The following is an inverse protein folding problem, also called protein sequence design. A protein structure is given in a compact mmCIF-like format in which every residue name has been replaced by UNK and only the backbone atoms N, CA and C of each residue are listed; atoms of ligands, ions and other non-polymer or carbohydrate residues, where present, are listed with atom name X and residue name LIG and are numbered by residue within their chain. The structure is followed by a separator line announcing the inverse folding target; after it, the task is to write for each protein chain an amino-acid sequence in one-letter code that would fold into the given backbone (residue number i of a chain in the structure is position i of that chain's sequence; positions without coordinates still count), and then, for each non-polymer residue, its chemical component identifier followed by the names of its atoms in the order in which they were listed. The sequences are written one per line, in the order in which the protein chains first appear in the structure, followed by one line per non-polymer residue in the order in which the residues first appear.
data_IF_349271877227
#
_entry.id   IF_349271877227
#
_cell.length_a   1.000
_cell.length_b   1.000
_cell.length_c   1.000
_cell.angle_alpha   90.00
_cell.angle_beta   90.00
_cell.angle_gamma   90.00
#
_symmetry.space_group_name_H-M   'P 1'
#
loop_
_entity.id
_entity.type
_entity.pdbx_description
1 polymer ?
#
# COMPACT_ATOMS: atom_id res chain seq x y z
N UNK A 1 -19.25 -13.46 -35.39
CA UNK A 1 -19.68 -14.10 -34.33
C UNK A 1 -20.72 -15.65 -34.39
N UNK A 2 -19.79 -16.81 -34.93
CA UNK A 2 -21.30 -17.36 -35.61
C UNK A 2 -20.50 -18.47 -35.61
N UNK A 3 -19.47 -19.14 -34.85
CA UNK A 3 -19.12 -20.81 -34.81
C UNK A 3 -18.79 -21.53 -33.28
N UNK A 4 -18.98 -20.47 -32.29
CA UNK A 4 -18.55 -20.61 -30.87
C UNK A 4 -20.09 -21.23 -30.53
N UNK A 5 -21.19 -20.16 -30.44
CA UNK A 5 -22.45 -20.22 -29.71
C UNK A 5 -23.44 -20.69 -30.43
N UNK A 6 -23.18 -22.06 -31.86
CA UNK A 6 -24.08 -22.92 -32.83
C UNK A 6 -23.36 -24.12 -31.74
N UNK A 7 -22.20 -24.38 -31.39
CA UNK A 7 -21.91 -25.47 -30.81
C UNK A 7 -22.37 -25.67 -29.45
N UNK A 8 -22.39 -24.50 -28.18
CA UNK A 8 -23.19 -24.30 -26.87
C UNK A 8 -24.75 -24.55 -27.04
N UNK A 9 -24.75 -24.55 -28.04
CA UNK A 9 -26.59 -24.59 -28.49
C UNK A 9 -27.51 -26.07 -28.27
N UNK A 10 -26.47 -26.30 -29.44
CA UNK A 10 -27.19 -28.27 -29.67
C UNK A 10 -26.83 -28.95 -28.11
N UNK A 11 -25.37 -28.77 -27.72
CA UNK A 11 -24.96 -29.46 -26.34
C UNK A 11 -25.94 -29.20 -25.59
N UNK A 12 -26.73 -28.11 -25.30
CA UNK A 12 -27.50 -28.21 -23.99
C UNK A 12 -28.78 -28.71 -24.20
N UNK A 13 -29.39 -28.44 -26.13
CA UNK A 13 -30.30 -28.98 -26.37
C UNK A 13 -30.46 -30.79 -26.41
N UNK A 14 -28.93 -31.32 -26.28
CA UNK A 14 -29.19 -32.86 -26.58
C UNK A 14 -29.35 -33.40 -24.57
N UNK A 15 -28.73 -32.37 -23.83
CA UNK A 15 -28.78 -32.35 -22.49
C UNK A 15 -30.06 -32.60 -21.96
N UNK A 16 -30.67 -31.35 -22.51
CA UNK A 16 -32.25 -31.14 -22.31
C UNK A 16 -33.21 -32.27 -22.73
N UNK A 17 -33.20 -33.12 -23.19
CA UNK A 17 -34.18 -33.73 -23.93
C UNK A 17 -33.56 -35.61 -22.43
N UNK A 18 -32.55 -35.41 -22.96
CA UNK A 18 -32.04 -36.26 -21.74
C UNK A 18 -32.43 -36.49 -20.65
N UNK A 19 -32.57 -34.95 -19.68
CA UNK A 19 -33.06 -34.93 -18.44
C UNK A 19 -34.24 -34.73 -18.37
N UNK A 20 -34.88 -34.44 -19.02
CA UNK A 20 -36.56 -34.55 -20.01
C UNK A 20 -36.75 -36.42 -19.48
N UNK A 21 -36.06 -37.57 -20.11
CA UNK A 21 -36.45 -38.36 -20.11
C UNK A 21 -36.18 -38.99 -18.92
N UNK A 22 -35.10 -38.43 -17.78
CA UNK A 22 -34.58 -39.09 -16.45
C UNK A 22 -36.11 -38.47 -15.53
N UNK A 23 -36.41 -37.20 -15.78
CA UNK A 23 -37.67 -37.09 -14.65
C UNK A 23 -38.96 -37.72 -15.55
N UNK A 24 -38.98 -38.59 -16.47
CA UNK A 24 -40.07 -38.95 -16.91
C UNK A 24 -39.90 -40.62 -16.17
N UNK A 25 -38.84 -41.21 -16.57
CA UNK A 25 -38.90 -42.37 -15.63
C UNK A 25 -39.01 -42.16 -13.72
N UNK A 26 -38.64 -41.11 -13.24
CA UNK A 26 -39.12 -41.24 -11.93
C UNK A 26 -40.23 -41.21 -11.35
N UNK A 27 -40.51 -42.32 -11.00
CA UNK A 27 -42.00 -42.30 -10.69
C UNK A 27 -42.70 -41.73 -8.96
N UNK A 28 -41.29 -41.95 -8.23
CA UNK A 28 -41.54 -40.72 -7.02
C UNK A 28 -42.24 -39.56 -7.24
N UNK A 29 -43.10 -38.92 -7.15
CA UNK A 29 -43.87 -37.71 -7.74
C UNK A 29 -43.04 -36.96 -6.66
N UNK A 30 -42.78 -36.94 -5.89
CA UNK A 30 -42.34 -35.81 -4.42
C UNK A 30 -40.55 -35.46 -5.28
N UNK A 31 -40.04 -36.83 -5.53
CA UNK A 31 -38.96 -36.63 -5.90
C UNK A 31 -38.63 -35.50 -7.42
N UNK A 32 -39.39 -36.34 -7.90
CA UNK A 32 -39.29 -34.95 -9.18
C UNK A 32 -40.11 -33.95 -9.35
N UNK A 33 -40.36 -33.68 -8.23
CA UNK A 33 -41.28 -32.11 -7.85
C UNK A 33 -40.08 -31.42 -7.16
N UNK A 34 -38.94 -31.79 -6.48
CA UNK A 34 -37.57 -31.38 -5.80
C UNK A 34 -36.44 -31.27 -7.06
N UNK A 35 -36.70 -31.78 -7.71
CA UNK A 35 -36.25 -31.82 -9.30
C UNK A 35 -35.91 -30.39 -9.84
N UNK A 36 -34.76 -29.68 -10.61
CA UNK A 36 -34.34 -28.41 -11.42
C UNK A 36 -35.76 -29.05 -12.86
N UNK A 37 -36.40 -28.56 -13.71
CA UNK A 37 -37.47 -28.70 -14.36
C UNK A 37 -36.21 -27.96 -15.89
N UNK A 38 -35.37 -26.55 -14.95
CA UNK A 38 -34.41 -26.33 -16.05
C UNK A 38 -33.34 -26.73 -16.67
N UNK A 39 -32.64 -27.22 -17.49
CA UNK A 39 -31.57 -27.36 -17.68
C UNK A 39 -29.88 -26.44 -17.46
N UNK A 40 -30.38 -25.26 -16.94
CA UNK A 40 -29.23 -24.36 -16.39
C UNK A 40 -29.27 -24.51 -15.00
N UNK A 41 -30.21 -25.42 -14.38
CA UNK A 41 -29.67 -25.84 -13.01
C UNK A 41 -29.19 -27.37 -12.84
N UNK A 42 -28.54 -27.59 -14.23
CA UNK A 42 -27.85 -29.02 -14.42
C UNK A 42 -26.90 -28.37 -14.88
N UNK A 43 -25.30 -29.08 -14.37
CA UNK A 43 -24.09 -29.25 -15.17
C UNK A 43 -23.91 -30.87 -15.46
N UNK A 44 -23.78 -31.36 -16.61
CA UNK A 44 -23.04 -32.74 -16.81
C UNK A 44 -21.83 -32.55 -17.44
N UNK A 45 -20.85 -33.43 -16.57
CA UNK A 45 -19.19 -33.63 -16.81
C UNK A 45 -19.49 -34.73 -17.27
N UNK A 46 -18.57 -35.14 -18.10
CA UNK A 46 -17.82 -36.68 -18.41
C UNK A 46 -17.94 -37.83 -17.09
N UNK A 47 -18.09 -37.47 -16.30
CA UNK A 47 -17.77 -38.73 -14.98
C UNK A 47 -19.04 -38.50 -14.22
N UNK A 48 -19.66 -37.00 -14.75
CA UNK A 48 -20.94 -36.57 -12.87
C UNK A 48 -21.55 -35.87 -13.28
N UNK A 49 -23.14 -35.78 -13.07
CA UNK A 49 -24.12 -35.19 -13.09
C UNK A 49 -23.85 -33.95 -11.85
N UNK A 50 -23.95 -32.61 -11.54
CA UNK A 50 -24.86 -32.00 -11.00
C UNK A 50 -26.21 -31.31 -10.96
N UNK A 51 -26.42 -31.92 -9.75
CA UNK A 51 -27.86 -31.52 -9.91
C UNK A 51 -27.65 -29.67 -8.94
N UNK A 52 -28.34 -28.64 -9.15
CA UNK A 52 -28.56 -27.60 -8.45
C UNK A 52 -29.90 -27.03 -7.80
N UNK A 53 -29.79 -27.09 -6.36
CA UNK A 53 -31.56 -27.18 -6.08
C UNK A 53 -31.62 -26.27 -5.21
N UNK A 54 -32.75 -25.28 -5.09
CA UNK A 54 -32.48 -23.68 -4.49
C UNK A 54 -33.72 -24.09 -3.36
N UNK A 55 -33.60 -25.37 -2.62
CA UNK A 55 -34.06 -25.21 -1.45
C UNK A 55 -33.41 -26.73 -0.76
N UNK A 56 -32.87 -25.82 0.62
CA UNK A 56 -32.20 -27.02 1.70
C UNK A 56 -33.12 -28.52 1.73
N UNK A 57 -34.47 -28.23 2.09
CA UNK A 57 -35.55 -29.28 2.15
C UNK A 57 -35.95 -29.94 1.01
N UNK A 58 -35.76 -29.48 -0.12
CA UNK A 58 -35.51 -30.47 -1.29
C UNK A 58 -34.25 -31.07 -1.44
N UNK A 59 -33.07 -30.42 -1.14
CA UNK A 59 -32.48 -31.01 -1.08
C UNK A 59 -31.53 -32.19 -0.45
N UNK A 60 -32.53 -31.94 0.70
CA UNK A 60 -32.49 -33.10 1.75
C UNK A 60 -33.21 -34.13 1.67
N UNK A 61 -34.74 -34.08 0.70
CA UNK A 61 -35.12 -34.76 0.34
C UNK A 61 -34.92 -35.79 -1.06
N UNK A 62 -34.22 -34.89 -1.46
CA UNK A 62 -33.41 -35.78 -3.24
C UNK A 62 -31.94 -36.67 -2.69
N UNK A 63 -31.35 -36.16 -1.34
CA UNK A 63 -30.22 -36.90 -1.06
C UNK A 63 -30.91 -38.39 -0.39
N UNK A 64 -32.16 -38.28 0.05
CA UNK A 64 -32.67 -39.33 1.11
C UNK A 64 -33.10 -40.47 -0.07
N UNK A 65 -33.43 -40.09 -1.45
CA UNK A 65 -33.71 -40.61 -2.84
C UNK A 65 -32.60 -40.78 -3.41
N UNK A 66 -31.32 -40.15 -3.23
CA UNK A 66 -30.34 -40.64 -3.93
C UNK A 66 -30.23 -42.19 -5.17
N UNK A 67 -30.31 -43.19 -4.48
CA UNK A 67 -30.41 -44.52 -4.89
C UNK A 67 -31.69 -44.75 -6.23
N UNK A 68 -32.61 -43.77 -5.89
CA UNK A 68 -33.73 -43.97 -6.86
C UNK A 68 -32.99 -42.76 -8.23
N UNK A 69 -32.83 -41.70 -7.61
CA UNK A 69 -32.11 -40.75 -8.61
C UNK A 69 -30.92 -41.41 -9.92
N UNK A 70 -30.00 -41.89 -8.88
CA UNK A 70 -29.17 -42.60 -9.55
C UNK A 70 -29.33 -43.83 -10.32
N UNK A 71 -30.45 -44.49 -10.03
CA UNK A 71 -30.91 -45.68 -11.04
C UNK A 71 -31.38 -45.26 -12.33
N UNK A 72 -32.51 -43.84 -12.12
CA UNK A 72 -32.58 -43.28 -13.17
C UNK A 72 -31.42 -42.70 -14.19
N UNK A 73 -30.63 -42.01 -13.39
CA UNK A 73 -29.78 -40.71 -14.50
C UNK A 73 -29.17 -42.29 -15.42
N UNK A 74 -28.54 -43.60 -14.83
CA UNK A 74 -27.60 -44.60 -15.28
C UNK A 74 -28.61 -44.91 -16.32
N UNK A 75 -29.99 -45.26 -16.43
CA UNK A 75 -30.65 -45.79 -17.43
C UNK A 75 -30.99 -44.51 -18.59
N UNK A 76 -30.87 -43.77 -18.38
CA UNK A 76 -30.60 -42.12 -19.14
C UNK A 76 -29.29 -42.24 -20.06
N UNK A 77 -28.77 -41.58 -19.45
CA UNK A 77 -27.31 -40.79 -18.97
C UNK A 77 -25.75 -41.61 -19.24
N UNK A 78 -26.03 -43.35 -18.47
CA UNK A 78 -25.23 -43.73 -18.16
C UNK A 78 -24.18 -43.63 -16.72
N UNK A 79 -23.87 -44.55 -16.28
CA UNK A 79 -23.11 -44.61 -15.29
C UNK A 79 -22.58 -43.24 -14.67
N UNK A 80 -22.88 -42.57 -13.69
CA UNK A 80 -22.56 -41.38 -13.52
C UNK A 80 -22.56 -40.98 -11.51
N UNK A 81 -21.42 -40.16 -11.24
CA UNK A 81 -21.51 -39.91 -9.99
C UNK A 81 -22.95 -38.70 -9.81
N UNK A 82 -23.83 -38.80 -9.39
CA UNK A 82 -24.76 -37.49 -9.16
C UNK A 82 -24.91 -36.60 -7.76
N UNK A 83 -24.69 -35.54 -7.86
CA UNK A 83 -24.02 -34.81 -6.84
C UNK A 83 -25.46 -33.67 -6.80
N UNK A 84 -26.34 -33.73 -5.64
CA UNK A 84 -27.04 -32.92 -5.78
C UNK A 84 -26.32 -31.90 -4.23
N UNK A 85 -26.93 -30.59 -5.14
CA UNK A 85 -26.08 -29.12 -4.33
C UNK A 85 -25.41 -28.37 -5.33
N UNK A 86 -25.01 -27.22 -4.76
CA UNK A 86 -23.91 -26.39 -5.56
C UNK A 86 -22.88 -27.39 -5.47
N UNK A 87 -22.05 -27.52 -6.62
CA UNK A 87 -21.10 -28.26 -6.88
C UNK A 87 -20.19 -28.03 -5.73
N UNK A 88 -19.20 -28.91 -5.64
CA UNK A 88 -18.16 -28.75 -4.42
C UNK A 88 -17.18 -28.01 -4.94
N UNK A 89 -16.49 -27.07 -4.15
CA UNK A 89 -16.02 -25.87 -4.41
C UNK A 89 -14.23 -25.86 -5.31
N UNK A 90 -14.15 -27.17 -4.85
CA UNK A 90 -13.04 -28.08 -6.16
C UNK A 90 -12.73 -27.68 -7.83
N UNK A 91 -14.06 -27.52 -7.91
CA UNK A 91 -13.66 -26.89 -9.47
C UNK A 91 -13.64 -25.50 -9.58
N UNK A 92 -14.61 -24.69 -8.80
CA UNK A 92 -13.40 -23.15 -8.79
C UNK A 92 -12.52 -22.94 -8.45
N UNK A 93 -11.75 -23.87 -7.72
CA UNK A 93 -10.49 -23.88 -7.11
C UNK A 93 -9.76 -24.31 -8.83
N UNK A 94 -10.28 -24.61 -9.60
CA UNK A 94 -9.41 -25.49 -10.78
C UNK A 94 -9.40 -24.52 -11.74
N UNK A 95 -10.97 -23.66 -12.10
CA UNK A 95 -10.99 -22.65 -13.18
C UNK A 95 -9.64 -21.30 -12.63
N UNK A 96 -9.58 -21.13 -11.40
CA UNK A 96 -8.45 -20.70 -10.66
C UNK A 96 -7.26 -21.74 -10.73
N UNK A 97 -6.84 -22.11 -12.31
CA UNK A 97 -5.69 -22.20 -12.16
C UNK A 97 -4.57 -21.29 -11.16
N UNK A 98 -4.35 -21.57 -9.95
CA UNK A 98 -2.94 -20.97 -9.19
C UNK A 98 -1.82 -21.19 -9.64
N UNK A 99 -1.73 -19.74 -10.55
CA UNK A 99 -0.12 -19.71 -10.87
C UNK A 99 0.11 -19.79 -9.60
N UNK A 100 1.59 -20.74 -9.29
CA UNK A 100 1.93 -20.65 -8.23
C UNK A 100 3.27 -19.05 -7.77
N UNK A 101 2.32 -18.21 -6.73
CA UNK A 101 3.07 -17.24 -6.47
C UNK A 101 1.82 -15.94 -5.92
N UNK A 102 1.91 -16.32 -4.82
CA UNK A 102 1.05 -15.33 -3.71
C UNK A 102 0.64 -13.82 -4.26
N UNK A 103 -0.55 -13.46 -5.09
CA UNK A 103 -0.96 -12.52 -5.16
C UNK A 103 -1.87 -11.51 -3.84
N UNK A 104 -1.15 -10.99 -3.12
CA UNK A 104 -1.55 -10.65 -1.76
C UNK A 104 -2.77 -9.92 -2.56
N UNK A 105 -3.87 -9.28 -1.86
CA UNK A 105 -4.64 -8.82 -2.08
C UNK A 105 -4.28 -7.05 -1.64
N UNK A 106 -3.93 -6.15 -2.70
CA UNK A 106 -3.13 -5.06 -2.35
C UNK A 106 -4.38 -3.89 -2.94
N UNK A 107 -4.42 -2.80 -2.01
CA UNK A 107 -5.27 -1.68 -2.71
C UNK A 107 -4.88 -0.27 -1.48
N UNK A 108 -4.98 0.22 -2.58
CA UNK A 108 -4.02 2.12 -2.45
C UNK A 108 -5.63 2.93 -2.45
N UNK A 109 -5.87 2.97 -1.18
CA UNK A 109 -6.39 4.21 -0.80
C UNK A 109 -5.77 5.76 -0.89
N UNK A 110 -6.38 6.90 -2.13
CA UNK A 110 -5.71 8.21 -2.20
C UNK A 110 -6.75 9.20 -1.49
N UNK A 111 -6.52 9.64 0.08
CA UNK A 111 -7.79 10.27 0.12
C UNK A 111 -7.60 12.06 0.52
N UNK A 112 -8.96 12.79 0.06
CA UNK A 112 -8.54 14.30 -0.18
C UNK A 112 -7.73 14.36 -1.24
N UNK A 113 -8.28 16.36 -1.96
CA UNK A 113 -6.79 16.51 -2.88
C UNK A 113 -5.38 15.93 -3.05
N UNK A 114 -4.69 15.86 -2.61
CA UNK A 114 -3.73 15.47 -2.41
C UNK A 114 -3.48 13.76 -2.44
N UNK A 115 -3.87 13.34 -1.88
CA UNK A 115 -4.30 11.52 -1.96
C UNK A 115 -4.41 11.35 -3.64
N UNK A 116 -6.20 11.96 -3.82
CA UNK A 116 -6.44 11.99 -4.88
C UNK A 116 -5.60 11.95 -6.25
N UNK A 117 -4.71 13.00 -6.17
CA UNK A 117 -3.44 13.55 -7.25
C UNK A 117 -2.54 12.24 -6.90
N UNK A 118 -1.87 11.68 -6.13
CA UNK A 118 -0.96 11.08 -6.53
C UNK A 118 -1.48 9.39 -6.88
N UNK A 119 -2.80 8.88 -6.35
CA UNK A 119 -3.06 7.82 -6.93
C UNK A 119 -3.57 8.05 -8.51
N UNK A 120 -3.76 9.36 -9.14
CA UNK A 120 -4.14 9.53 -10.34
C UNK A 120 -2.87 9.49 -11.19
N UNK A 121 -1.32 9.63 -10.47
CA UNK A 121 -0.45 9.65 -11.14
C UNK A 121 0.18 8.26 -11.02
N UNK A 122 0.23 7.53 -9.77
CA UNK A 122 0.28 5.91 -10.19
C UNK A 122 -0.55 5.14 -10.66
N UNK A 123 -1.91 5.54 -11.34
CA UNK A 123 -2.47 4.82 -13.13
C UNK A 123 -1.84 5.28 -14.13
N UNK A 124 -1.21 6.55 -14.00
CA UNK A 124 -0.40 7.01 -15.16
C UNK A 124 1.15 6.19 -15.09
N UNK A 125 1.06 6.00 -14.04
CA UNK A 125 2.85 5.22 -14.14
C UNK A 125 2.32 3.85 -14.14
N UNK A 126 1.73 2.82 -14.21
CA UNK A 126 0.69 1.84 -14.52
C UNK A 126 1.26 1.35 -13.33
N UNK A 127 0.96 1.48 -12.38
CA UNK A 127 1.41 0.83 -11.01
C UNK A 127 0.81 -0.62 -11.15
N UNK A 128 1.06 -1.57 -11.09
CA UNK A 128 0.23 -3.17 -11.76
C UNK A 128 0.33 -3.97 -10.09
N UNK A 129 -0.53 -4.84 -10.06
CA UNK A 129 -0.84 -5.79 -9.32
C UNK A 129 -1.43 -4.95 -7.87
N UNK A 130 -2.06 -3.60 -8.04
CA UNK A 130 -2.58 -2.78 -7.16
C UNK A 130 -4.06 -2.27 -7.70
N UNK A 131 -5.41 -2.49 -6.39
CA UNK A 131 -6.86 -1.68 -6.79
C UNK A 131 -6.50 -0.40 -6.02
N UNK A 132 -6.38 1.05 -7.15
CA UNK A 132 -6.49 1.81 -7.11
C UNK A 132 -7.61 2.68 -7.00
N UNK A 133 -7.98 3.53 -5.70
CA UNK A 133 -8.81 4.02 -5.39
C UNK A 133 -8.98 5.37 -4.84
N UNK A 134 -9.61 6.53 -4.83
CA UNK A 134 -9.67 8.07 -4.97
C UNK A 134 -10.62 8.17 -3.97
N UNK A 135 -10.73 8.59 -2.56
CA UNK A 135 -11.41 8.79 -1.50
C UNK A 135 -11.73 10.47 -1.11
N UNK A 136 -12.96 10.86 -1.10
CA UNK A 136 -12.83 12.11 -1.15
C UNK A 136 -14.74 13.18 -1.06
N UNK A 137 -14.55 13.71 -0.30
CA UNK A 137 -15.56 14.35 0.13
C UNK A 137 -16.40 15.25 -0.54
N UNK A 138 -14.98 15.94 -1.93
CA UNK A 138 -15.81 17.10 -2.90
C UNK A 138 -15.92 16.09 -3.95
N UNK A 139 -16.86 16.46 -4.35
CA UNK A 139 -17.55 15.30 -5.74
C UNK A 139 -16.71 15.88 -7.32
N UNK A 140 -16.31 16.90 -6.94
CA UNK A 140 -15.77 17.29 -8.11
C UNK A 140 -14.22 17.13 -8.37
N UNK A 141 -13.62 17.35 -7.14
CA UNK A 141 -12.33 16.36 -7.16
C UNK A 141 -12.72 15.18 -7.92
N UNK A 142 -13.31 14.37 -7.18
CA UNK A 142 -13.22 13.33 -7.72
C UNK A 142 -13.52 12.83 -9.16
N UNK A 143 -14.68 13.52 -10.09
CA UNK A 143 -15.40 13.63 -11.18
C UNK A 143 -14.36 13.87 -11.82
N UNK A 144 -13.44 14.94 -11.86
CA UNK A 144 -11.53 14.85 -12.80
C UNK A 144 -10.66 14.28 -11.86
N UNK A 145 -10.77 12.85 -10.96
CA UNK A 145 -9.68 12.15 -10.79
C UNK A 145 -9.27 11.02 -11.78
N UNK A 146 -7.98 10.83 -12.34
CA UNK A 146 -7.60 10.09 -12.97
C UNK A 146 -7.11 8.31 -12.50
N UNK A 147 -8.89 8.00 -12.01
CA UNK A 147 -8.65 6.50 -11.04
C UNK A 147 -10.04 6.00 -12.18
N UNK A 148 -9.46 4.22 -11.99
CA UNK A 148 -11.05 3.58 -11.94
C UNK A 148 -11.75 3.46 -11.28
N UNK A 149 -11.60 3.67 -9.80
CA UNK A 149 -12.40 3.60 -9.08
C UNK A 149 -12.65 5.12 -7.84
N UNK A 150 -13.75 5.26 -7.57
CA UNK A 150 -13.88 6.41 -6.42
C UNK A 150 -14.73 6.21 -5.66
N UNK A 151 -14.30 6.70 -4.47
CA UNK A 151 -15.52 6.70 -3.20
C UNK A 151 -15.69 7.87 -2.92
N UNK A 152 -17.17 8.39 -2.69
CA UNK A 152 -17.43 9.73 -2.24
C UNK A 152 -17.92 9.56 -0.57
N UNK A 153 -17.45 10.73 0.31
CA UNK A 153 -17.34 10.23 2.00
C UNK A 153 -18.58 11.33 1.88
N UNK A 154 -19.53 10.93 2.75
CA UNK A 154 -21.00 11.24 3.35
C UNK A 154 -21.54 12.46 2.00
N UNK A 155 -21.94 11.51 0.69
CA UNK A 155 -22.53 12.09 0.07
C UNK A 155 -23.97 12.65 0.22
N UNK A 156 -24.76 12.25 1.45
CA UNK A 156 -25.82 13.00 1.89
C UNK A 156 -26.03 14.29 2.95
N UNK A 157 -24.37 14.48 3.75
CA UNK A 157 -24.22 15.29 4.65
C UNK A 157 -23.60 16.61 4.41
N UNK A 158 -22.30 16.48 3.29
CA UNK A 158 -21.83 17.30 2.53
C UNK A 158 -21.97 18.24 1.57
N UNK A 159 -23.12 17.50 0.83
CA UNK A 159 -23.63 17.95 -0.37
C UNK A 159 -23.15 17.88 -1.63
N UNK A 160 -21.64 17.45 -1.46
CA UNK A 160 -20.42 16.87 -2.28
C UNK A 160 -19.77 18.11 -2.43
N UNK A 161 -19.70 19.07 -1.21
CA UNK A 161 -18.94 20.58 -1.40
C UNK A 161 -17.37 19.97 -0.85
N UNK A 162 -17.04 19.65 -0.72
CA UNK A 162 -15.74 18.88 0.70
C UNK A 162 -15.68 19.26 2.16
N UNK A 163 -14.82 19.07 2.44
CA UNK A 163 -14.98 19.06 3.81
C UNK A 163 -13.96 20.98 4.36
N UNK A 164 -14.01 21.67 3.30
CA UNK A 164 -13.68 23.27 3.64
C UNK A 164 -12.42 23.73 5.05
N UNK A 165 -11.47 22.70 4.46
CA UNK A 165 -10.18 22.63 5.49
C UNK A 165 -10.60 21.99 7.01
N UNK A 166 -11.66 21.79 7.21
CA UNK A 166 -12.04 21.21 8.39
C UNK A 166 -11.83 19.72 8.55
N UNK A 167 -10.90 18.92 9.78
CA UNK A 167 -10.70 17.88 9.75
C UNK A 167 -11.53 17.33 10.87
N UNK A 168 -12.49 17.70 11.00
CA UNK A 168 -13.90 17.37 12.03
C UNK A 168 -14.86 17.01 11.27
N UNK A 169 -15.69 17.58 10.15
CA UNK A 169 -15.62 17.16 8.78
C UNK A 169 -15.82 16.11 8.26
N UNK A 170 -14.00 16.02 7.58
CA UNK A 170 -13.57 15.02 7.38
C UNK A 170 -13.41 13.62 7.93
N UNK A 171 -13.57 13.67 9.46
CA UNK A 171 -13.50 12.62 10.32
C UNK A 171 -14.97 11.99 9.90
N UNK A 172 -16.11 12.81 10.18
CA UNK A 172 -17.42 12.73 10.33
C UNK A 172 -17.57 11.74 9.22
N UNK A 173 -17.34 12.77 8.13
CA UNK A 173 -17.86 12.06 6.67
C UNK A 173 -17.13 10.64 6.64
N UNK A 174 -15.68 10.51 6.96
CA UNK A 174 -15.92 8.77 7.23
C UNK A 174 -16.12 8.11 7.83
N UNK A 175 -16.09 8.75 9.30
CA UNK A 175 -17.63 7.92 9.87
C UNK A 175 -18.92 7.36 9.12
N UNK A 176 -19.63 8.12 9.07
CA UNK A 176 -20.64 8.03 8.25
C UNK A 176 -20.87 7.24 7.02
N UNK A 177 -19.07 7.18 6.17
CA UNK A 177 -19.46 6.20 5.68
C UNK A 177 -18.63 4.84 5.99
N UNK A 178 -18.76 4.61 6.69
CA UNK A 178 -18.28 3.26 7.22
C UNK A 178 -18.32 2.42 6.80
N UNK A 179 -19.31 2.01 6.21
CA UNK A 179 -19.95 0.64 5.93
C UNK A 179 -19.39 0.36 3.99
N UNK A 180 -19.42 1.38 3.21
CA UNK A 180 -18.30 1.39 2.13
C UNK A 180 -16.96 1.81 2.00
N UNK A 181 -16.45 2.20 2.93
CA UNK A 181 -14.92 1.72 3.17
C UNK A 181 -15.00 0.82 4.02
N UNK A 182 -15.80 0.07 4.61
CA UNK A 182 -15.38 -1.43 4.97
C UNK A 182 -15.32 -2.43 3.37
N UNK A 183 -16.33 -2.12 3.40
CA UNK A 183 -16.25 -3.20 1.66
C UNK A 183 -15.47 -3.25 0.81
N UNK A 184 -14.57 -2.12 0.70
CA UNK A 184 -13.80 -2.12 0.11
C UNK A 184 -12.38 -2.99 0.57
N UNK A 185 -12.08 -2.32 1.74
CA UNK A 185 -11.37 -3.11 2.76
C UNK A 185 -11.56 -4.16 3.12
N UNK A 186 -12.11 -4.79 3.42
CA UNK A 186 -12.47 -6.40 3.64
C UNK A 186 -11.80 -7.53 2.36
N UNK A 187 -10.96 -8.33 3.35
CA UNK A 187 -10.33 -9.20 2.76
C UNK A 187 -9.36 -8.75 1.79
N UNK A 188 -8.66 -7.36 2.11
CA UNK A 188 -7.59 -6.87 1.27
C UNK A 188 -6.29 -7.53 2.30
N UNK A 189 -5.26 -8.06 1.65
CA UNK A 189 -3.88 -8.13 2.98
C UNK A 189 -3.02 -7.00 3.22
N UNK A 190 -3.25 -6.14 1.71
CA UNK A 190 -2.64 -4.78 2.14
C UNK A 190 -3.51 -3.72 1.68
N UNK A 191 -3.71 -2.70 3.02
CA UNK A 191 -4.23 -1.46 2.55
C UNK A 191 -3.15 -0.46 2.90
N UNK A 192 -2.75 0.48 1.55
CA UNK A 192 -2.07 1.50 1.53
C UNK A 192 -3.09 2.85 1.76
N UNK A 193 -2.92 3.97 2.74
CA UNK A 193 -3.32 5.25 2.71
C UNK A 193 -2.61 6.14 2.24
N UNK A 194 -2.69 6.79 1.39
CA UNK A 194 -2.18 8.00 0.88
C UNK A 194 -3.16 9.47 1.33
N UNK A 195 -2.12 10.72 1.79
CA UNK A 195 -3.29 11.48 2.09
C UNK A 195 -2.20 13.05 2.19
N UNK A 196 -2.47 13.79 1.96
CA UNK A 196 -1.69 15.43 2.19
C UNK A 196 -2.61 15.52 3.31
N UNK A 197 -1.59 15.56 4.29
CA UNK A 197 -1.66 16.57 5.82
C UNK A 197 -2.20 18.01 5.90
N UNK A 198 -2.68 18.51 6.75
CA UNK A 198 -3.09 19.71 7.08
C UNK A 198 -4.46 20.64 6.15
N UNK A 199 -5.14 19.45 5.57
CA UNK A 199 -6.16 19.60 4.80
C UNK A 199 -7.71 19.10 5.60
N UNK A 200 -8.85 19.31 5.37
CA UNK A 200 -9.88 18.95 5.92
C UNK A 200 -10.33 17.21 5.78
N UNK A 201 -10.07 16.62 4.53
CA UNK A 201 -10.57 15.98 4.62
C UNK A 201 -9.45 14.64 4.60
N UNK A 202 -8.16 15.13 3.96
CA UNK A 202 -7.16 14.43 4.42
C UNK A 202 -6.49 13.97 5.32
N UNK A 203 -6.68 14.75 6.36
CA UNK A 203 -6.44 15.03 8.14
C UNK A 203 -7.14 13.93 8.63
N UNK A 204 -8.56 14.83 8.22
CA UNK A 204 -9.44 14.02 8.98
C UNK A 204 -10.27 12.67 9.01
N UNK A 205 -10.08 12.07 7.14
CA UNK A 205 -10.45 10.68 7.16
C UNK A 205 -9.61 9.49 7.44
N UNK A 206 -8.26 10.16 6.82
CA UNK A 206 -7.26 9.16 7.00
C UNK A 206 -7.06 8.08 8.00
N UNK A 207 -7.61 8.81 9.89
CA UNK A 207 -7.20 8.08 10.59
C UNK A 207 -8.21 7.07 10.72
N UNK A 208 -9.77 7.70 10.41
CA UNK A 208 -10.89 6.62 10.71
C UNK A 208 -10.89 5.50 9.83
N UNK A 209 -10.20 5.62 8.10
CA UNK A 209 -10.08 4.60 7.28
C UNK A 209 -9.03 3.58 7.64
N UNK A 210 -7.87 4.05 7.89
CA UNK A 210 -6.94 3.40 8.70
C UNK A 210 -7.17 2.45 9.89
N UNK A 211 -8.21 2.87 10.59
CA UNK A 211 -8.84 2.03 11.52
C UNK A 211 -9.52 0.79 11.21
N UNK A 212 -10.70 1.42 10.39
CA UNK A 212 -11.35 0.22 9.52
C UNK A 212 -10.42 -0.81 8.61
N UNK A 213 -9.45 -0.32 8.27
CA UNK A 213 -8.78 -1.75 7.68
C UNK A 213 -8.05 -2.45 8.45
N UNK A 214 -7.35 -2.11 9.26
CA UNK A 214 -6.39 -2.75 10.67
C UNK A 214 -8.04 -3.42 11.14
N UNK A 215 -9.38 -2.89 11.39
CA UNK A 215 -10.03 -3.77 12.25
C UNK A 215 -10.39 -4.94 11.44
N UNK A 216 -10.38 -4.59 9.82
CA UNK A 216 -10.41 -5.63 8.79
C UNK A 216 -9.89 -6.80 8.86
N UNK A 217 -8.76 -6.84 9.15
CA UNK A 217 -7.29 -7.82 9.60
C UNK A 217 -6.62 -7.48 8.44
N UNK A 218 -6.21 -6.37 7.67
CA UNK A 218 -5.51 -5.82 6.70
C UNK A 218 -4.52 -5.18 7.52
N UNK A 219 -2.80 -5.41 6.95
CA UNK A 219 -1.90 -4.66 7.23
C UNK A 219 -1.98 -3.24 6.76
N UNK A 220 -2.18 -2.26 7.50
CA UNK A 220 -2.25 -0.86 7.15
C UNK A 220 -1.20 0.10 7.10
N UNK A 221 -1.00 0.40 6.18
CA UNK A 221 0.28 1.18 5.69
C UNK A 221 0.08 3.12 5.50
N UNK A 222 0.18 3.69 6.34
CA UNK A 222 0.14 5.49 5.86
C UNK A 222 1.20 5.95 5.25
N UNK A 223 1.37 6.60 3.77
CA UNK A 223 1.87 7.64 3.31
C UNK A 223 1.56 8.51 3.27
N UNK A 224 1.92 9.39 4.21
CA UNK A 224 1.64 10.60 4.34
C UNK A 224 2.16 12.42 4.10
N UNK A 225 2.06 12.86 3.32
CA UNK A 225 3.05 14.51 3.59
C UNK A 225 2.53 15.45 4.25
N UNK A 226 3.27 15.33 5.14
CA UNK A 226 3.37 17.39 6.00
C UNK A 226 3.31 18.44 5.08
N UNK A 227 2.36 19.41 5.03
CA UNK A 227 2.56 21.15 4.39
C UNK A 227 3.94 21.53 4.25
N UNK A 228 3.72 22.20 3.49
CA UNK A 228 5.00 23.02 3.06
C UNK A 228 4.81 23.82 3.90
N UNK A 229 6.30 24.81 4.54
CA UNK A 229 6.11 25.51 5.35
C UNK A 229 5.19 27.04 5.50
N UNK A 230 5.60 27.14 3.88
CA UNK A 230 4.78 28.45 3.26
C UNK A 230 3.56 28.46 3.67
N UNK A 231 2.43 27.23 3.88
CA UNK A 231 1.76 27.09 3.81
C UNK A 231 0.70 27.43 4.83
N UNK A 232 1.78 27.83 6.35
CA UNK A 232 0.97 28.43 6.99
C UNK A 232 1.13 27.43 8.14
N UNK A 233 1.20 27.95 9.47
CA UNK A 233 1.38 27.19 10.61
C UNK A 233 0.03 26.68 11.33
N UNK A 234 -1.04 27.02 10.87
CA UNK A 234 -2.43 26.59 10.59
C UNK A 234 -2.71 25.21 10.54
N UNK A 235 -1.98 25.05 9.38
CA UNK A 235 -2.22 24.07 8.38
C UNK A 235 -0.93 23.24 9.15
N UNK A 236 0.30 23.55 9.59
CA UNK A 236 0.93 22.23 10.14
C UNK A 236 0.49 21.64 11.35
N UNK A 237 0.16 22.56 12.15
CA UNK A 237 -0.46 21.93 13.81
C UNK A 237 -1.73 21.36 12.93
N UNK A 238 -2.53 21.47 12.05
CA UNK A 238 -3.52 20.01 11.76
C UNK A 238 -2.60 18.80 11.11
N UNK A 239 -1.54 19.09 10.47
CA UNK A 239 -0.82 17.87 10.07
C UNK A 239 -0.59 17.23 11.46
N UNK A 240 0.08 17.47 12.31
CA UNK A 240 0.52 17.16 13.34
C UNK A 240 -0.61 16.26 13.82
N UNK A 241 -1.59 17.39 14.48
CA UNK A 241 -2.89 16.19 15.38
C UNK A 241 -3.10 15.14 14.28
N UNK A 242 -3.70 15.40 12.74
CA UNK A 242 -3.82 14.28 12.01
C UNK A 242 -2.87 12.79 12.28
N UNK A 243 -1.60 13.58 11.95
CA UNK A 243 -0.28 12.04 12.51
C UNK A 243 -0.14 11.66 13.58
N UNK A 244 -0.44 12.13 14.60
CA UNK A 244 -0.67 11.78 16.13
C UNK A 244 -2.07 10.47 16.29
N UNK A 245 -3.01 11.08 15.59
CA UNK A 245 -4.15 9.94 15.65
C UNK A 245 -3.94 8.92 14.63
N UNK A 246 -3.40 8.97 13.30
CA UNK A 246 -2.81 7.77 12.65
C UNK A 246 -2.05 7.53 13.04
N UNK A 247 -0.86 7.67 14.05
CA UNK A 247 0.09 6.49 14.86
C UNK A 247 -0.66 5.50 15.50
N UNK A 248 -1.77 5.73 15.90
CA UNK A 248 -2.61 4.57 16.79
C UNK A 248 -3.21 3.86 16.28
N UNK A 249 -3.90 4.01 14.23
CA UNK A 249 -4.69 3.60 13.83
C UNK A 249 -4.00 2.78 12.35
N UNK A 250 -2.93 2.84 12.42
CA UNK A 250 -2.19 2.32 11.40
C UNK A 250 -1.27 1.60 11.71
N UNK A 251 -0.74 1.00 11.12
CA UNK A 251 0.73 -0.36 11.33
C UNK A 251 1.97 0.22 11.24
N UNK A 252 1.66 1.05 10.22
CA UNK A 252 3.01 1.68 9.14
C UNK A 252 2.95 2.83 8.92
N UNK A 253 3.55 4.07 9.69
CA UNK A 253 3.53 5.49 9.12
C UNK A 253 4.90 5.81 8.25
N UNK A 254 5.01 6.35 7.37
CA UNK A 254 5.76 6.92 6.22
C UNK A 254 5.44 8.12 6.11
N UNK A 255 5.76 8.80 6.62
CA UNK A 255 6.06 10.58 7.00
C UNK A 255 7.06 11.28 6.11
N UNK A 256 6.55 12.12 5.26
CA UNK A 256 7.21 12.93 4.03
C UNK A 256 7.10 14.10 4.54
N UNK A 257 8.32 15.12 4.33
CA UNK A 257 8.19 16.16 4.86
C UNK A 257 8.53 16.97 3.64
N UNK A 258 7.14 17.83 2.97
CA UNK A 258 7.19 18.49 1.88
C UNK A 258 8.56 19.70 1.86
N UNK A 259 8.93 20.07 2.85
CA UNK A 259 9.88 20.98 3.24
C UNK A 259 11.06 20.15 2.45
N UNK A 260 11.52 19.12 2.83
CA UNK A 260 12.56 18.37 2.62
C UNK A 260 12.59 18.46 0.91
N UNK A 261 11.56 18.67 -0.33
CA UNK A 261 11.72 18.52 -1.13
C UNK A 261 11.98 19.34 -1.91
N UNK A 262 12.33 21.39 -1.23
CA UNK A 262 12.54 22.03 -1.30
C UNK A 262 13.90 22.32 -1.19
N UNK A 263 14.38 21.37 -0.23
CA UNK A 263 15.73 21.34 -0.10
C UNK A 263 17.25 21.15 -1.51
N UNK A 264 16.37 20.25 -1.96
CA UNK A 264 16.41 19.48 -3.23
C UNK A 264 16.81 20.30 -4.55
N UNK A 265 15.44 21.14 -4.85
CA UNK A 265 15.26 22.30 -5.32
C UNK A 265 15.60 23.13 -5.94
N UNK A 266 15.65 23.70 -7.25
CA UNK A 266 16.45 25.09 -7.15
C UNK A 266 15.96 25.96 -7.08
N UNK A 267 15.98 26.97 -6.38
CA UNK A 267 15.74 28.10 -6.11
C UNK A 267 14.89 29.14 -7.05
N UNK A 268 14.63 28.26 -8.19
CA UNK A 268 13.63 28.81 -8.97
C UNK A 268 12.47 28.14 -9.25
N UNK A 269 12.35 26.97 -8.36
CA UNK A 269 11.23 25.65 -8.63
C UNK A 269 9.77 26.72 -8.74
N UNK A 270 9.31 26.43 -9.33
CA UNK A 270 7.62 26.87 -9.58
C UNK A 270 6.86 25.89 -8.87
N UNK A 271 6.05 26.50 -8.08
CA UNK A 271 4.86 25.91 -7.08
C UNK A 271 4.18 24.67 -6.96
N UNK A 272 3.50 24.49 -8.69
CA UNK A 272 3.44 23.90 -9.36
C UNK A 272 4.05 22.60 -9.43
N UNK A 273 5.07 22.84 -9.89
CA UNK A 273 6.38 21.61 -9.87
C UNK A 273 6.96 20.99 -8.40
N UNK A 274 6.58 22.23 -7.71
CA UNK A 274 7.08 21.29 -6.31
C UNK A 274 5.32 20.89 -5.82
N UNK A 275 4.68 20.89 -5.89
CA UNK A 275 3.38 19.77 -5.25
C UNK A 275 3.47 18.80 -6.38
N UNK A 276 3.77 18.89 -7.26
CA UNK A 276 3.94 17.71 -8.46
C UNK A 276 5.24 16.63 -7.91
N UNK A 277 6.44 17.17 -7.38
CA UNK A 277 7.50 16.72 -6.70
C UNK A 277 7.09 15.69 -5.38
N UNK A 278 6.29 16.50 -4.66
CA UNK A 278 5.57 15.78 -3.48
C UNK A 278 4.71 14.58 -3.74
N UNK A 279 3.77 14.47 -4.63
CA UNK A 279 2.93 14.10 -5.18
C UNK A 279 3.55 12.33 -5.78
N UNK A 280 4.54 12.89 -6.57
CA UNK A 280 6.05 11.71 -7.14
C UNK A 280 6.41 10.83 -6.23
N UNK A 281 6.79 11.55 -4.31
CA UNK A 281 7.39 11.10 -3.93
C UNK A 281 5.95 10.31 -3.17
N UNK A 282 4.87 10.48 -2.90
CA UNK A 282 3.56 9.41 -2.35
C UNK A 282 3.71 8.30 -3.35
N UNK A 283 4.01 8.56 -4.77
CA UNK A 283 3.75 7.30 -5.58
C UNK A 283 5.20 6.33 -5.49
N UNK A 284 6.35 7.16 -4.85
CA UNK A 284 7.31 6.37 -4.66
C UNK A 284 7.12 5.36 -3.56
N UNK A 285 6.53 6.20 -2.60
CA UNK A 285 6.17 5.10 -1.38
C UNK A 285 5.52 4.02 -1.35
N UNK A 286 4.31 4.73 -1.76
CA UNK A 286 3.51 2.78 -2.36
C UNK A 286 3.92 2.14 -3.40
N UNK A 287 4.89 2.95 -4.03
CA UNK A 287 5.84 1.99 -5.19
C UNK A 287 6.63 1.09 -4.41
N UNK A 288 7.32 1.69 -3.61
CA UNK A 288 8.78 1.00 -2.98
C UNK A 288 8.34 -0.63 -2.02
N UNK A 289 7.01 -0.37 -1.55
CA UNK A 289 6.99 -1.74 -0.80
C UNK A 289 5.86 -2.56 -1.79
N UNK A 290 4.66 -1.85 -2.65
CA UNK A 290 3.76 -3.00 -3.57
C UNK A 290 5.03 -3.56 -4.70
N UNK A 291 6.38 -2.99 -5.00
CA UNK A 291 7.12 -3.57 -5.72
C UNK A 291 7.87 -4.95 -5.02
N UNK A 292 7.87 -5.07 -4.10
CA UNK A 292 8.22 -6.33 -2.97
C UNK A 292 7.57 -6.98 -2.52
N UNK A 293 6.04 -7.24 -3.51
CA UNK A 293 4.65 -7.77 -2.77
C UNK A 293 4.53 -8.38 -4.18
N UNK A 294 4.38 -7.44 -5.20
CA UNK A 294 3.91 -7.93 -6.92
C UNK A 294 4.67 -8.24 -7.87
N UNK A 295 6.31 -8.08 -7.87
CA UNK A 295 6.71 -8.29 -8.79
C UNK A 295 7.77 -9.10 -8.19
N UNK A 296 7.51 -10.42 -9.03
CA UNK A 296 8.58 -11.45 -8.86
C UNK A 296 9.84 -11.34 -9.00
N UNK A 297 11.03 -11.41 -7.97
CA UNK A 297 12.45 -11.73 -8.66
C UNK A 297 12.92 -12.93 -8.14
N UNK A 298 14.25 -12.84 -8.32
CA UNK A 298 15.30 -13.60 -7.96
C UNK A 298 15.17 -14.09 -6.54
N UNK A 299 14.87 -13.54 -5.46
CA UNK A 299 14.85 -13.60 -4.14
C UNK A 299 13.83 -12.77 -3.53
N UNK A 300 12.34 -13.74 -3.77
CA UNK A 300 10.88 -13.32 -3.29
C UNK A 300 10.75 -12.59 -1.93
N UNK A 301 10.41 -12.08 -1.28
CA UNK A 301 9.47 -11.72 -0.02
C UNK A 301 8.44 -11.98 0.06
N UNK A 302 8.04 -13.10 0.54
CA UNK A 302 6.67 -13.48 0.68
C UNK A 302 5.86 -11.99 1.87
N UNK A 303 4.42 -11.88 1.91
CA UNK A 303 3.47 -11.10 2.63
C UNK A 303 3.86 -11.58 3.77
N UNK A 304 4.26 -12.57 4.60
CA UNK A 304 4.61 -13.39 5.99
C UNK A 304 5.92 -12.43 6.58
N UNK A 305 6.88 -12.48 5.96
CA UNK A 305 8.33 -11.67 6.05
C UNK A 305 7.96 -10.06 6.18
N UNK A 306 7.36 -9.77 5.10
CA UNK A 306 6.82 -8.16 4.80
C UNK A 306 5.89 -7.93 6.15
N UNK A 307 4.70 -8.35 6.41
CA UNK A 307 3.90 -8.31 7.54
C UNK A 307 4.81 -8.35 9.50
N UNK A 308 5.94 -9.59 9.37
CA UNK A 308 6.54 -9.56 10.48
C UNK A 308 7.46 -8.42 11.04
N UNK A 309 8.42 -7.67 9.49
CA UNK A 309 8.74 -6.44 9.72
C UNK A 309 7.91 -5.40 9.93
N UNK A 310 6.93 -4.97 9.35
CA UNK A 310 6.53 -3.74 9.31
C UNK A 310 5.11 -4.34 10.55
N UNK A 311 4.32 -5.31 10.72
CA UNK A 311 3.35 -4.97 11.79
C UNK A 311 3.68 -4.60 12.97
N UNK A 312 3.03 -3.38 13.22
CA UNK A 312 3.40 -2.81 14.64
C UNK A 312 4.67 -1.67 14.98
N UNK A 313 5.27 -1.86 13.82
CA UNK A 313 6.64 -0.92 13.44
C UNK A 313 6.47 0.42 14.41
N UNK A 314 5.47 1.37 13.97
CA UNK A 314 5.11 2.60 14.07
C UNK A 314 5.45 3.14 12.83
N UNK A 315 6.05 4.22 13.45
CA UNK A 315 6.89 5.15 12.08
C UNK A 315 8.23 4.12 11.64
N UNK A 316 8.06 4.59 10.29
CA UNK A 316 9.08 3.82 9.34
C UNK A 316 9.35 5.18 7.91
N UNK A 317 10.83 4.68 7.66
CA UNK A 317 11.15 5.48 7.27
C UNK A 317 11.93 5.04 5.50
N UNK A 318 11.20 5.38 4.20
CA UNK A 318 11.98 4.66 3.26
C UNK A 318 12.95 5.60 2.39
N UNK A 319 14.18 5.03 2.12
CA UNK A 319 15.09 5.36 1.07
C UNK A 319 14.92 4.47 0.05
N UNK A 320 15.44 5.88 -1.41
CA UNK A 320 15.70 4.80 -2.83
C UNK A 320 17.15 5.34 -3.11
N UNK A 321 18.00 4.25 -3.72
CA UNK A 321 18.74 4.98 -4.54
C UNK A 321 19.14 4.06 -5.62
N UNK A 322 19.30 5.06 -6.84
CA UNK A 322 19.80 4.24 -8.32
C UNK A 322 20.84 4.83 -8.60
N UNK A 323 21.87 3.91 -9.29
CA UNK A 323 23.35 4.11 -9.87
C UNK A 323 23.53 2.83 -10.84
N UNK A 324 24.64 3.39 -11.71
CA UNK A 324 25.04 2.58 -12.76
C UNK A 324 26.67 2.39 -12.67
N UNK A 325 27.28 1.30 -13.20
CA UNK A 325 28.49 2.02 -13.56
C UNK A 325 29.63 0.49 -12.49
N UNK A 326 30.84 0.83 -12.29
CA UNK A 326 31.59 -0.48 -11.56
C UNK A 326 31.05 -0.25 -10.02
N UNK A 327 31.01 0.86 -9.21
CA UNK A 327 30.33 1.31 -8.15
C UNK A 327 28.92 1.22 -7.91
N UNK A 328 28.03 0.56 -8.37
CA UNK A 328 26.72 1.71 -8.69
C UNK A 328 26.23 0.62 -7.34
N UNK A 329 26.67 -0.51 -6.79
CA UNK A 329 25.69 -1.15 -5.72
C UNK A 329 26.26 0.11 -4.45
N UNK A 330 27.38 0.06 -4.20
CA UNK A 330 27.74 0.77 -2.85
C UNK A 330 27.12 2.31 -3.54
N UNK A 331 27.02 2.97 -4.50
CA UNK A 331 26.62 4.19 -4.77
C UNK A 331 24.70 4.32 -4.78
N UNK A 332 24.07 3.75 -5.16
CA UNK A 332 22.55 3.42 -4.65
C UNK A 332 22.83 3.06 -3.53
N UNK A 333 22.92 2.39 -2.45
CA UNK A 333 23.37 2.05 -1.26
C UNK A 333 23.13 3.23 -0.12
N UNK A 334 24.24 3.78 -0.96
CA UNK A 334 24.36 5.61 -0.02
C UNK A 334 23.52 6.51 -0.30
N UNK A 335 22.92 6.25 -1.13
CA UNK A 335 21.55 7.58 -1.96
C UNK A 335 21.03 7.13 -1.54
N UNK A 336 20.12 5.76 -1.39
CA UNK A 336 19.06 5.19 -0.65
C UNK A 336 19.38 5.60 0.72
N UNK A 337 20.39 5.42 1.72
CA UNK A 337 20.59 5.51 3.21
C UNK A 337 20.88 7.09 3.36
N UNK A 338 20.77 8.08 2.52
CA UNK A 338 20.97 9.54 2.50
C UNK A 338 19.79 10.15 2.05
N UNK A 339 18.36 9.87 1.61
CA UNK A 339 18.08 10.00 1.26
C UNK A 339 17.22 11.26 1.33
N UNK A 340 16.43 12.62 0.98
CA UNK A 340 15.95 13.56 1.46
C UNK A 340 14.50 12.99 2.31
N UNK A 341 13.81 11.90 1.35
CA UNK A 341 12.57 11.45 2.03
C UNK A 341 12.91 10.66 3.21
N UNK A 342 14.25 10.46 3.76
CA UNK A 342 14.55 10.46 5.20
C UNK A 342 14.04 11.66 6.43
N UNK A 343 12.97 11.56 6.61
CA UNK A 343 12.89 12.53 7.93
C UNK A 343 13.73 12.41 9.10
N UNK A 344 14.54 13.33 9.20
CA UNK A 344 15.90 13.24 10.66
C UNK A 344 16.92 12.76 9.86
N UNK A 345 16.96 12.36 8.58
CA UNK A 345 18.26 12.26 7.84
C UNK A 345 19.44 10.98 8.29
N UNK A 346 19.11 10.18 9.06
CA UNK A 346 19.43 8.74 9.13
C UNK A 346 18.34 7.46 8.96
N UNK A 347 18.95 6.61 8.70
CA UNK A 347 18.11 5.30 9.58
C UNK A 347 19.40 4.69 10.40
N UNK A 348 19.65 5.55 11.22
CA UNK A 348 20.23 4.89 12.44
C UNK A 348 19.39 4.66 13.64
N UNK A 349 19.48 3.49 14.12
CA UNK A 349 18.57 3.24 15.60
C UNK A 349 17.77 2.51 14.88
N UNK A 350 17.38 1.97 13.54
CA UNK A 350 16.48 1.25 13.26
C UNK A 350 17.22 -0.39 13.35
N UNK A 351 15.81 -1.10 14.29
CA UNK A 351 16.03 -2.37 14.27
C UNK A 351 15.66 -3.55 13.59
N UNK A 352 14.48 -2.94 12.52
CA UNK A 352 13.72 -3.52 11.55
C UNK A 352 14.25 -3.20 10.34
N UNK A 353 14.71 -3.79 9.14
CA UNK A 353 15.05 -2.93 7.45
C UNK A 353 14.44 -4.28 7.21
N UNK A 354 13.79 -3.63 5.64
CA UNK A 354 13.25 -4.19 4.20
C UNK A 354 14.48 -3.69 3.41
N UNK A 355 15.40 -4.24 2.71
CA UNK A 355 16.15 -4.22 1.37
C UNK A 355 15.82 -4.83 0.12
N UNK A 356 15.47 -4.09 -0.73
CA UNK A 356 15.35 -4.71 -1.86
C UNK A 356 15.90 -4.34 -3.10
N UNK A 357 17.05 -5.10 -3.31
CA UNK A 357 17.88 -4.47 -4.87
C UNK A 357 17.19 -5.26 -6.47
N UNK A 358 16.75 -4.40 -7.30
CA UNK A 358 16.44 -4.10 -8.18
C UNK A 358 17.76 -3.82 -9.36
N UNK A 359 17.80 -5.18 -10.15
CA UNK A 359 19.19 -4.75 -11.26
C UNK A 359 18.88 -5.87 -12.39
N UNK A 360 19.80 -5.36 -13.59
CA UNK A 360 19.88 -6.70 -15.04
C UNK A 360 19.97 -7.65 -14.72
N UNK A 361 20.33 -9.03 -15.58
CA UNK A 361 20.89 -10.21 -15.19
C UNK A 361 22.16 -10.18 -14.88
N UNK A 362 23.09 -8.92 -15.17
CA UNK A 362 24.48 -9.03 -14.56
C UNK A 362 24.18 -8.57 -13.63
N UNK A 363 24.11 -8.65 -12.79
CA UNK A 363 23.98 -8.17 -10.87
C UNK A 363 24.57 -9.30 -10.23
N UNK A 364 25.52 -8.96 -9.70
CA UNK A 364 26.55 -10.13 -8.57
C UNK A 364 25.80 -10.31 -7.51
N UNK A 365 26.24 -11.28 -6.49
CA UNK A 365 25.86 -11.35 -5.44
C UNK A 365 27.20 -10.22 -4.18
N UNK A 366 28.46 -10.43 -5.05
CA UNK A 366 28.94 -9.26 -4.03
C UNK A 366 28.45 -8.09 -3.78
N UNK A 367 27.71 -7.41 -5.21
CA UNK A 367 27.33 -5.75 -5.24
C UNK A 367 25.99 -6.20 -4.06
N UNK A 368 25.16 -7.02 -4.05
CA UNK A 368 24.24 -7.06 -3.42
C UNK A 368 24.96 -7.25 -1.51
N UNK A 369 25.71 -8.06 -1.15
CA UNK A 369 26.35 -8.30 -0.08
C UNK A 369 26.91 -6.90 0.38
N UNK A 370 27.93 -6.52 -0.83
CA UNK A 370 28.54 -5.16 -0.10
C UNK A 370 27.19 -3.52 0.06
N UNK A 371 26.35 -3.80 -1.23
CA UNK A 371 25.46 -3.06 -0.51
C UNK A 371 24.82 -3.12 1.07
N UNK A 372 24.03 -4.45 1.61
CA UNK A 372 23.66 -4.93 2.63
C UNK A 372 24.53 -4.62 3.64
N UNK A 373 25.85 -4.56 3.55
CA UNK A 373 26.46 -4.40 4.54
C UNK A 373 26.97 -3.06 4.87
N UNK A 374 26.54 -1.70 3.84
CA UNK A 374 26.52 -0.76 4.20
C UNK A 374 25.73 -0.28 4.75
N UNK A 375 24.69 -0.76 4.55
CA UNK A 375 23.36 -0.43 4.68
C UNK A 375 23.23 -1.09 6.68
N UNK A 376 23.89 -1.89 6.63
CA UNK A 376 23.38 -2.62 8.28
C UNK A 376 24.60 -1.68 8.88
N UNK A 377 26.17 -1.11 8.66
CA UNK A 377 27.07 -0.21 9.22
C UNK A 377 26.18 0.64 9.41
N UNK A 378 25.66 1.96 8.80
CA UNK A 378 24.65 2.62 8.53
C UNK A 378 23.37 2.85 10.12
N UNK A 379 23.37 1.85 9.69
CA UNK A 379 21.98 1.54 11.26
C UNK A 379 22.39 1.47 12.54
N UNK A 380 23.59 1.30 12.54
CA UNK A 380 24.42 1.09 13.80
C UNK A 380 23.73 0.32 14.95
N UNK A 381 22.62 -0.71 14.39
CA UNK A 381 22.29 -1.14 15.78
C UNK A 381 22.40 -2.70 14.79
N UNK A 382 21.57 -3.56 16.14
CA UNK A 382 21.71 -5.03 15.63
C UNK A 382 20.16 -5.07 14.58
N UNK A 383 20.31 -5.23 13.86
CA UNK A 383 19.26 -4.93 12.43
C UNK A 383 18.53 -6.31 11.98
N UNK A 384 17.68 -6.49 12.36
CA UNK A 384 17.36 -7.54 11.45
C UNK A 384 16.61 -6.97 10.09
N UNK A 385 17.40 -8.22 9.35
CA UNK A 385 17.32 -6.77 7.54
C UNK A 385 16.71 -8.28 6.78
N UNK A 386 15.58 -7.91 5.96
CA UNK A 386 14.67 -8.87 5.15
C UNK A 386 15.38 -8.64 4.01
N UNK A 387 15.31 -9.38 3.24
CA UNK A 387 16.25 -9.31 2.02
C UNK A 387 15.54 -9.93 0.81
N UNK A 388 15.09 -8.78 -0.67
CA UNK A 388 14.47 -9.05 -1.35
C UNK A 388 15.75 -8.82 -2.86
N UNK A 389 15.23 -9.48 -4.15
CA UNK A 389 16.28 -9.13 -5.06
C UNK A 389 15.43 -9.44 -5.83
N UNK A 390 15.36 -8.27 -7.00
CA UNK A 390 14.29 -8.82 -8.45
C UNK A 390 15.62 -8.31 -9.98
N UNK A 391 15.27 -9.38 -10.80
CA UNK A 391 16.01 -9.30 -11.74
C UNK A 391 15.08 -8.27 -13.28
N UNK A 392 15.17 -7.27 -13.54
CA UNK A 392 14.52 -6.94 -14.54
C UNK A 392 15.48 -6.35 -16.16
N UNK A 393 15.09 -6.89 -17.74
CA UNK A 393 16.08 -6.65 -18.23
C UNK A 393 15.89 -5.20 -18.80
N UNK A 394 15.28 -4.27 -18.15
CA UNK A 394 15.61 -2.65 -18.28
C UNK A 394 16.76 -2.27 -17.59
N UNK A 395 17.06 -2.84 -16.80
CA UNK A 395 18.36 -2.36 -15.65
C UNK A 395 19.33 -3.31 -15.90
N UNK A 396 20.12 -3.39 -17.07
CA UNK A 396 21.64 -3.08 -18.03
C UNK A 396 22.09 -2.58 -17.08
N UNK A 397 23.25 -2.79 -16.71
CA UNK A 397 24.33 -1.45 -16.43
C UNK A 397 24.07 -1.04 -14.62
N UNK A 398 22.38 -0.91 -14.80
CA UNK A 398 21.92 -0.11 -13.34
C UNK A 398 21.25 -0.77 -12.17
N UNK A 399 21.64 -0.51 -11.56
CA UNK A 399 21.00 -1.16 -9.88
C UNK A 399 20.23 0.12 -8.95
N UNK A 400 18.73 -0.23 -8.38
CA UNK A 400 18.04 0.69 -8.26
C UNK A 400 17.98 -0.21 -6.38
N UNK A 401 18.58 0.12 -5.25
CA UNK A 401 18.04 0.16 -4.01
C UNK A 401 16.86 0.48 -3.03
N UNK A 402 16.10 -0.21 -2.40
CA UNK A 402 14.84 0.49 -2.02
C UNK A 402 15.44 -0.19 -0.58
N UNK A 403 15.21 0.76 0.60
CA UNK A 403 15.55 0.31 2.20
C UNK A 403 14.40 1.34 2.82
N UNK A 404 14.13 0.21 3.57
CA UNK A 404 12.83 0.56 3.99
C UNK A 404 13.26 0.27 5.90
N UNK A 405 13.60 0.78 6.56
CA UNK A 405 13.53 1.19 8.35
C UNK A 405 12.62 1.37 8.63
N UNK A 406 12.38 0.39 10.58
CA UNK A 406 10.93 0.81 10.75
C UNK A 406 11.43 0.15 12.22
N UNK A 407 10.87 0.10 13.31
CA UNK A 407 11.05 -0.06 14.86
C UNK A 407 12.45 0.73 15.12
N UNK A 408 11.92 2.33 15.36
CA UNK A 408 13.37 3.18 15.46
C UNK A 408 13.56 2.97 17.41
N UNK A 409 13.94 2.99 18.20
CA UNK A 409 14.68 2.46 19.25
C UNK A 409 14.21 3.92 20.33
N UNK A 410 13.74 4.18 20.94
CA UNK A 410 14.14 5.64 21.47
C UNK A 410 15.32 6.03 21.54
N UNK A 411 15.21 7.34 21.35
CA UNK A 411 16.71 7.58 21.04
C UNK A 411 17.45 7.75 22.32
N UNK A 412 18.85 7.43 22.15
CA UNK A 412 19.73 7.39 22.98
C UNK A 412 20.02 9.03 23.83
N UNK A 413 21.04 8.65 24.96
CA UNK A 413 21.26 10.24 25.17
C UNK A 413 22.10 10.73 24.36
N UNK A 414 23.02 10.19 23.50
CA UNK A 414 23.66 10.77 22.55
C UNK A 414 22.72 11.28 21.65
N UNK A 415 21.52 10.77 20.59
CA UNK A 415 21.15 11.32 20.11
C UNK A 415 20.00 13.28 20.57
N UNK A 416 19.80 12.72 22.17
CA UNK A 416 19.30 14.22 22.77
C UNK A 416 20.54 14.56 22.63
N UNK A 417 21.86 14.47 23.28
CA UNK A 417 22.62 15.44 22.75
C UNK A 417 22.71 16.04 21.68
N UNK A 418 22.80 15.26 20.62
CA UNK A 418 23.55 15.85 19.17
C UNK A 418 22.16 16.75 18.70
N UNK A 419 20.72 16.50 18.67
CA UNK A 419 19.76 17.58 18.74
C UNK A 419 19.76 18.42 19.74
N UNK A 420 20.48 18.91 20.72
CA UNK A 420 20.79 19.85 21.94
C UNK A 420 21.70 20.72 21.36
N UNK A 421 22.58 19.94 20.68
CA UNK A 421 24.14 20.73 19.99
C UNK A 421 23.60 21.10 18.89
N UNK A 422 23.02 20.67 18.18
CA UNK A 422 22.46 21.11 16.94
C UNK A 422 21.35 22.74 16.90
N UNK A 423 20.61 22.44 17.99
CA UNK A 423 19.55 23.65 18.24
C UNK A 423 20.44 25.03 18.63
N UNK A 424 21.68 24.47 19.60
CA UNK A 424 22.57 25.31 20.19
C UNK A 424 23.81 26.05 19.33
N UNK A 425 23.66 25.72 17.76
CA UNK A 425 23.79 26.55 16.82
C UNK A 425 23.55 27.87 16.96
N UNK A 426 23.29 28.89 17.77
CA UNK A 426 22.75 30.34 17.73
C UNK A 426 23.47 30.68 16.28
N UNK A 427 22.53 31.70 15.45
CA UNK A 427 22.33 31.49 14.82
C UNK A 427 23.02 32.99 14.90
N UNK A 428 24.23 32.71 13.95
CA UNK A 428 25.01 34.27 13.75
C UNK A 428 24.29 35.49 12.78
N UNK A 429 23.36 36.13 13.55
CA UNK A 429 23.35 37.16 13.38
C UNK A 429 23.74 37.78 12.21
N UNK A 430 23.86 38.07 10.58
CA UNK A 430 24.81 38.42 9.74
C UNK A 430 24.29 40.40 9.99
N UNK A 431 25.28 40.67 11.01
CA UNK A 431 25.30 41.66 10.76
C UNK A 431 26.53 42.24 11.76
N UNK A 432 27.55 41.93 10.62
CA UNK A 432 29.34 42.91 10.34
C UNK A 432 30.59 42.51 9.98
N UNK A 433 30.96 43.02 8.65
CA UNK A 433 32.12 43.00 8.41
C UNK A 433 32.98 41.53 7.52
N UNK A 434 32.42 41.08 7.21
CA UNK A 434 33.45 39.70 6.05
C UNK A 434 34.59 40.03 5.51
N UNK A 435 34.95 41.42 5.75
CA UNK A 435 36.14 41.55 5.22
C UNK A 435 37.45 41.20 5.89
N UNK A 436 37.58 41.01 6.91
CA UNK A 436 38.29 40.49 7.81
C UNK A 436 38.59 38.82 7.66
N UNK A 437 39.96 38.45 7.85
CA UNK A 437 39.94 37.10 7.65
C UNK A 437 39.38 36.57 8.98
N UNK A 438 38.83 35.16 9.16
CA UNK A 438 38.89 34.63 10.67
C UNK A 438 39.76 34.17 11.43
N UNK A 439 40.83 34.42 11.33
CA UNK A 439 41.97 34.24 12.35
C UNK A 439 41.85 35.89 13.08
N UNK A 440 41.74 36.26 12.22
CA UNK A 440 42.31 38.14 13.14
C UNK A 440 41.15 38.07 13.92
N UNK A 441 39.64 37.68 13.71
CA UNK A 441 38.07 38.24 14.36
C UNK A 441 38.83 36.97 15.52
N UNK A 442 39.04 35.99 15.68
CA UNK A 442 39.33 34.78 16.88
C UNK A 442 39.93 35.40 17.78
N UNK A 443 41.14 36.09 17.51
CA UNK A 443 42.33 37.05 18.63
C UNK A 443 41.74 38.42 18.78
N UNK A 444 40.91 39.34 18.17
CA UNK A 444 39.83 40.02 18.81
C UNK A 444 39.05 39.69 20.15
N UNK A 445 38.16 38.87 19.95
CA UNK A 445 37.26 38.49 20.80
C UNK A 445 37.81 37.43 21.89
N UNK A 446 38.88 36.85 21.93
CA UNK A 446 40.15 36.23 22.64
C UNK A 446 40.47 37.24 23.83
N UNK A 447 40.58 38.68 23.21
CA UNK A 447 41.05 40.00 23.75
C UNK A 447 40.01 40.16 25.02
N UNK A 448 38.41 40.51 24.30
CA UNK A 448 37.59 41.44 24.79
C UNK A 448 37.17 40.56 25.78
N UNK A 449 37.24 39.01 25.73
CA UNK A 449 36.81 38.36 26.78
C UNK A 449 38.00 38.09 28.44
N UNK A 450 39.66 38.35 27.87
CA UNK A 450 40.22 38.38 28.59
C UNK A 450 39.88 39.79 29.54
N UNK A 451 40.21 40.73 28.78
CA UNK A 451 39.52 42.17 30.21
C UNK A 451 37.74 41.60 30.34
N UNK A 452 37.27 41.11 30.28
CA UNK A 452 35.81 41.07 31.14
C UNK A 452 36.02 39.99 32.32
N UNK A 453 37.00 39.38 32.31
CA UNK A 453 37.61 38.38 33.14
C UNK A 453 38.28 38.64 34.36
N UNK A 454 39.07 40.10 34.08
CA UNK A 454 39.29 40.91 34.84
C UNK A 454 38.97 41.88 35.93
N UNK A 455 38.05 42.34 35.25
CA UNK A 455 36.90 43.27 36.05
C UNK A 455 36.02 42.94 37.02
N UNK A 456 35.57 41.29 36.74
CA UNK A 456 35.31 40.10 37.62
C UNK A 456 35.52 40.28 38.92
N UNK A 457 37.16 40.08 39.08
CA UNK A 457 37.91 39.62 40.24
C UNK A 457 38.43 41.17 41.18
N UNK A 458 37.72 41.79 40.89
CA UNK A 458 38.36 43.56 41.96
C UNK A 458 36.96 43.52 42.03
N UNK A 459 35.57 43.35 42.28
CA UNK A 459 34.24 44.02 42.64
C UNK A 459 33.62 43.12 43.54
#
# INVERSE_FOLDING_TARGET
MSGKERSSDIHNEAVRDQWREVLAKLQDRILRACLPKDVQAISLSADRLAISVDSEFKKEYCLRKQTKLEAAVAAVIGEREVVIGEPPLVEQARQEEQKPGTNARIVVLGIGDGGVNAVGRMKKEKLQGVRLIAVDTDKQVLGIANTDETLQLAADVTGGRGAGGDENKGRKAALDSRWEINSIVKGMDLVFITAGFGGGTGTGATPVIAEIAKESGALTIGVVTKPFTFEGTVRAERAERGLAELRKSADVLIVISNDRLLETASKGLAVTKAFEIADGVLHQGVRGISDLVTVRGLVNLDFADINNVLSGAGEAMMGMGTANGEQRSLTAAKLATTNPLLEGGSIRGARRMIMNVTGGSDMTLGEVTAAADLIRRTAATECDLVFGAVVQEGFTDGIKITVIAADFGEPTDEDSERKKRASHRERITIGKDLDVPTFLRREQQQKSNSSEQQGARQG
#
